data_IF_140053250248
#
_entry.id   IF_140053250248
#
_cell.length_a   1.000
_cell.length_b   1.000
_cell.length_c   1.000
_cell.angle_alpha   90.00
_cell.angle_beta   90.00
_cell.angle_gamma   90.00
#
_symmetry.space_group_name_H-M   'P 1'
#
loop_
_entity.id
_entity.type
_entity.pdbx_description
1 polymer ?
#
# COMPACT_ATOMS: atom_id res chain seq x y z
N UNK A 1 13.68 11.81 -17.17
CA UNK A 1 12.23 11.63 -17.49
C UNK A 1 11.87 12.23 -15.97
N UNK A 2 12.39 12.90 -15.27
CA UNK A 2 12.18 13.59 -13.99
C UNK A 2 11.14 12.62 -12.98
N UNK A 3 11.36 11.34 -12.62
CA UNK A 3 10.98 10.55 -11.89
C UNK A 3 11.26 10.44 -10.24
N UNK A 4 11.10 10.87 -9.73
CA UNK A 4 11.79 11.11 -8.07
C UNK A 4 11.16 9.57 -6.96
N UNK A 5 10.10 9.16 -7.62
CA UNK A 5 9.63 8.00 -6.75
C UNK A 5 9.68 6.77 -8.13
N UNK A 6 9.83 5.39 -6.67
CA UNK A 6 9.21 4.04 -7.47
C UNK A 6 8.76 3.03 -6.36
N UNK A 7 7.71 2.47 -7.35
CA UNK A 7 6.94 1.50 -6.26
C UNK A 7 7.69 -0.09 -7.02
N UNK A 8 7.94 -0.24 -6.02
CA UNK A 8 8.19 -1.99 -6.20
C UNK A 8 7.24 -3.07 -5.21
N UNK A 9 6.72 -4.11 -6.11
CA UNK A 9 5.68 -4.53 -5.96
C UNK A 9 6.79 -6.24 -5.16
N UNK A 10 7.44 -6.59 -5.44
CA UNK A 10 8.18 -7.92 -4.50
C UNK A 10 9.99 -7.67 -4.38
N UNK A 11 10.09 -7.65 -3.10
CA UNK A 11 11.85 -8.19 -2.83
C UNK A 11 11.71 -9.57 -1.88
N UNK A 12 13.09 -9.59 -2.13
CA UNK A 12 13.79 -10.91 -1.60
C UNK A 12 13.87 -10.11 -0.34
N UNK A 13 13.33 -10.33 1.14
CA UNK A 13 14.08 -9.65 2.19
C UNK A 13 14.50 -10.41 2.70
N UNK A 14 15.15 -11.83 2.33
CA UNK A 14 16.38 -11.92 2.98
C UNK A 14 17.57 -11.70 2.39
N UNK A 15 17.85 -10.85 1.54
CA UNK A 15 18.47 -9.89 0.52
C UNK A 15 19.41 -8.64 1.34
N UNK A 16 20.35 -8.28 1.31
CA UNK A 16 20.81 -7.13 1.42
C UNK A 16 20.31 -6.06 -0.20
N UNK A 17 20.10 -5.15 0.26
CA UNK A 17 20.20 -4.47 -0.70
C UNK A 17 20.64 -2.96 -0.43
N UNK A 18 21.48 -2.61 0.63
CA UNK A 18 22.52 -1.39 0.17
C UNK A 18 22.80 -0.95 -1.12
N UNK A 19 23.76 -1.48 -2.08
CA UNK A 19 23.74 -1.18 -3.05
C UNK A 19 22.74 -0.64 -3.94
N UNK A 20 21.56 -1.23 -4.03
CA UNK A 20 20.13 -0.80 -4.67
C UNK A 20 19.83 0.07 -4.25
N UNK A 21 19.25 0.42 -3.04
CA UNK A 21 18.57 1.89 -2.34
C UNK A 21 19.46 2.58 -2.05
N UNK A 22 21.13 2.76 -2.08
CA UNK A 22 22.26 3.83 -2.13
C UNK A 22 22.12 4.16 -3.66
N UNK A 23 21.77 3.76 -4.42
CA UNK A 23 21.92 4.10 -6.07
C UNK A 23 20.67 4.73 -6.23
N UNK A 24 19.50 4.43 -5.57
CA UNK A 24 18.23 4.85 -5.44
C UNK A 24 18.34 6.61 -4.95
N UNK A 25 18.90 6.31 -3.88
CA UNK A 25 19.40 7.88 -3.02
C UNK A 25 19.85 8.40 -3.79
N UNK A 26 21.01 7.91 -4.50
CA UNK A 26 22.22 9.13 -5.22
C UNK A 26 21.49 9.80 -6.02
N UNK A 27 20.15 8.68 -6.83
CA UNK A 27 19.57 9.70 -8.02
C UNK A 27 18.39 10.36 -7.52
N UNK A 28 18.44 10.73 -6.39
CA UNK A 28 17.04 11.16 -5.84
C UNK A 28 15.87 10.45 -5.76
N UNK A 29 15.94 9.19 -5.48
CA UNK A 29 14.44 8.35 -5.78
C UNK A 29 14.45 7.98 -4.42
N UNK A 30 12.82 8.45 -4.43
CA UNK A 30 12.16 7.22 -3.15
C UNK A 30 11.77 6.05 -3.57
N UNK A 31 11.57 4.99 -2.49
CA UNK A 31 11.34 3.91 -3.18
C UNK A 31 9.82 3.93 -2.18
N UNK A 32 8.58 3.60 -3.00
CA UNK A 32 7.41 3.34 -2.44
C UNK A 32 7.43 1.39 -2.60
N UNK A 33 7.10 0.96 -1.12
CA UNK A 33 7.55 -0.72 -1.51
C UNK A 33 6.11 -1.28 -0.73
N UNK A 34 5.67 -2.67 -1.44
CA UNK A 34 4.57 -3.19 -0.84
C UNK A 34 5.02 -4.56 -0.18
N UNK A 35 4.63 -4.54 1.11
CA UNK A 35 5.37 -5.91 2.16
C UNK A 35 5.21 -7.02 1.59
N UNK A 36 4.05 -7.09 0.65
CA UNK A 36 3.61 -8.88 0.23
C UNK A 36 4.74 -9.28 -1.23
N UNK A 37 4.52 -10.34 -1.00
CA UNK A 37 5.07 -11.41 -2.32
C UNK A 37 4.22 -12.78 -2.35
N UNK A 38 4.36 -12.56 -3.79
CA UNK A 38 3.69 -14.45 -3.86
C UNK A 38 3.27 -15.31 -2.95
N UNK A 39 4.18 -15.32 -2.10
CA UNK A 39 4.01 -16.24 -1.34
C UNK A 39 3.44 -16.28 0.28
N UNK A 40 3.22 -14.72 0.31
CA UNK A 40 2.95 -14.22 1.29
C UNK A 40 2.04 -13.15 1.30
N UNK A 41 0.84 -13.31 1.51
CA UNK A 41 -0.65 -12.73 0.96
C UNK A 41 -1.83 -12.63 1.61
N UNK A 42 -2.54 -11.67 1.58
CA UNK A 42 -3.77 -12.35 1.98
C UNK A 42 -4.52 -13.23 0.89
N UNK A 43 -5.13 -14.32 1.11
CA UNK A 43 -5.73 -14.81 -0.06
C UNK A 43 -7.09 -14.49 -0.30
N UNK A 44 -7.46 -13.89 -1.14
CA UNK A 44 -9.39 -13.58 -1.82
C UNK A 44 -10.27 -14.40 -1.25
N UNK A 45 -10.14 -15.72 -2.00
CA UNK A 45 -11.06 -16.68 -1.60
C UNK A 45 -11.54 -17.13 -0.10
N UNK A 46 -10.39 -17.15 0.85
CA UNK A 46 -10.21 -17.65 2.03
C UNK A 46 -9.10 -16.66 2.59
N UNK A 47 -9.89 -15.52 3.51
CA UNK A 47 -8.75 -14.43 3.97
C UNK A 47 -8.44 -14.70 5.20
N UNK A 48 -8.97 -15.64 5.97
CA UNK A 48 -8.85 -15.92 7.13
C UNK A 48 -7.91 -17.00 7.60
N UNK A 49 -7.63 -18.13 7.00
CA UNK A 49 -6.41 -19.02 7.18
C UNK A 49 -5.00 -18.23 7.01
N UNK A 50 -4.87 -17.43 5.56
CA UNK A 50 -3.89 -16.74 5.37
C UNK A 50 -3.25 -15.49 6.30
N UNK A 51 -4.22 -14.86 7.24
CA UNK A 51 -3.68 -14.17 8.00
C UNK A 51 -3.15 -14.35 9.16
N UNK A 52 -2.38 -14.96 9.67
CA UNK A 52 -1.37 -15.95 10.24
C UNK A 52 0.00 -15.50 10.85
N UNK A 53 0.78 -16.17 11.73
CA UNK A 53 1.78 -15.96 12.09
C UNK A 53 3.01 -15.76 11.45
N UNK A 54 2.71 -16.45 10.26
CA UNK A 54 3.85 -17.30 9.36
C UNK A 54 3.74 -16.12 8.10
N UNK A 55 2.70 -15.57 7.86
CA UNK A 55 2.25 -14.28 7.09
C UNK A 55 2.77 -12.99 7.56
N UNK A 56 2.68 -12.56 9.17
CA UNK A 56 3.20 -11.70 10.15
C UNK A 56 4.63 -11.97 9.53
N UNK A 57 5.15 -12.78 10.05
CA UNK A 57 6.69 -12.64 9.66
C UNK A 57 7.42 -12.39 8.47
N UNK A 58 7.01 -12.84 7.82
CA UNK A 58 7.11 -12.24 6.14
C UNK A 58 7.09 -10.64 6.14
N UNK A 59 6.32 -10.68 6.39
CA UNK A 59 5.40 -8.74 6.72
C UNK A 59 6.30 -7.93 7.27
N UNK A 60 6.82 -7.86 8.21
CA UNK A 60 7.91 -7.68 9.46
C UNK A 60 9.56 -7.90 8.93
N UNK A 61 9.38 -9.15 8.66
CA UNK A 61 11.19 -9.14 7.62
C UNK A 61 11.14 -7.98 6.72
N UNK A 62 10.13 -7.77 6.25
CA UNK A 62 10.18 -6.55 5.02
C UNK A 62 10.55 -5.49 5.54
N UNK A 63 9.52 -5.00 6.79
CA UNK A 63 9.30 -3.96 7.34
C UNK A 63 10.99 -4.07 7.67
N UNK A 64 12.10 -4.83 8.64
CA UNK A 64 12.92 -4.44 9.25
C UNK A 64 14.39 -4.29 7.83
N UNK A 65 14.19 -5.53 6.62
CA UNK A 65 15.02 -4.75 5.79
C UNK A 65 15.09 -3.63 5.75
N UNK A 66 13.87 -2.70 5.15
CA UNK A 66 14.22 -1.59 4.73
C UNK A 66 14.01 -0.50 5.61
N UNK A 67 13.32 -0.47 6.71
CA UNK A 67 12.85 0.90 7.43
C UNK A 67 14.07 1.58 7.77
N UNK A 68 15.10 1.29 7.35
CA UNK A 68 16.29 2.26 8.49
C UNK A 68 16.79 3.00 6.51
N UNK A 69 16.23 2.53 5.82
CA UNK A 69 16.92 3.73 4.22
C UNK A 69 16.20 4.82 4.17
N UNK A 70 16.92 5.82 4.54
CA UNK A 70 15.77 7.35 4.13
C UNK A 70 15.05 7.87 3.39
N UNK A 71 15.94 6.86 2.37
CA UNK A 71 14.75 6.85 0.56
C UNK A 71 13.73 6.00 0.81
N UNK A 72 13.12 5.28 1.93
CA UNK A 72 11.91 4.51 1.87
C UNK A 72 10.88 5.96 2.15
N UNK A 73 10.07 5.69 0.79
CA UNK A 73 8.99 6.36 1.30
C UNK A 73 7.99 6.00 1.88
N UNK A 74 7.61 4.94 1.89
CA UNK A 74 6.22 4.50 2.42
C UNK A 74 6.29 2.53 1.83
N UNK A 75 5.49 2.30 3.09
CA UNK A 75 4.77 1.10 2.21
C UNK A 75 3.55 0.73 2.15
N UNK A 76 3.11 -0.16 1.42
CA UNK A 76 1.67 -0.68 1.18
C UNK A 76 1.67 -2.16 1.74
N UNK A 77 0.51 -1.95 2.56
CA UNK A 77 0.00 -3.22 3.22
C UNK A 77 -0.44 -4.20 2.42
N UNK A 78 -0.84 -3.80 1.66
CA UNK A 78 -1.42 -4.95 0.44
C UNK A 78 -1.91 -4.43 -0.98
N UNK A 79 -1.63 -4.79 -2.50
CA UNK A 79 -2.30 -4.75 -3.26
C UNK A 79 -3.24 -5.84 -3.80
N UNK A 80 -4.44 -4.89 -4.47
CA UNK A 80 -5.69 -5.41 -5.05
C UNK A 80 -5.98 -6.28 -4.31
N UNK A 81 -5.79 -6.63 -3.03
CA UNK A 81 -7.04 -8.06 -2.51
C UNK A 81 -8.00 -7.55 -2.71
N UNK A 82 -8.66 -6.21 -2.60
CA UNK A 82 -10.26 -6.30 -3.15
C UNK A 82 -10.22 -5.92 -4.15
N UNK A 83 -10.71 -6.46 -5.19
CA UNK A 83 -10.75 -6.53 -6.28
C UNK A 83 -11.86 -7.02 -7.27
N UNK A 84 -12.67 -7.29 -6.64
CA UNK A 84 -14.44 -7.70 -7.32
C UNK A 84 -15.05 -7.07 -6.25
N UNK A 85 -16.59 -7.27 -6.64
CA UNK A 85 -17.55 -7.02 -5.77
C UNK A 85 -17.99 -7.99 -4.87
N UNK A 86 -16.99 -9.07 -4.42
CA UNK A 86 -17.25 -10.61 -3.67
C UNK A 86 -15.62 -10.10 -2.61
N UNK A 87 -15.17 -9.83 -3.01
CA UNK A 87 -13.96 -9.39 -2.12
C UNK A 87 -14.08 -8.29 -0.94
N UNK A 88 -14.85 -7.93 -0.68
CA UNK A 88 -14.89 -6.79 0.49
C UNK A 88 -14.33 -7.52 1.67
N UNK A 89 -14.83 -8.73 1.99
CA UNK A 89 -14.72 -9.75 2.87
C UNK A 89 -13.38 -9.70 3.46
N UNK A 90 -12.11 -9.44 3.00
CA UNK A 90 -10.99 -9.36 2.68
C UNK A 90 -10.49 -8.16 3.58
N UNK A 91 -11.39 -7.05 3.55
CA UNK A 91 -11.26 -5.59 4.24
C UNK A 91 -10.70 -5.04 5.49
N UNK A 92 -11.73 -6.47 6.17
CA UNK A 92 -10.76 -6.42 7.40
C UNK A 92 -9.29 -6.80 8.00
N UNK A 93 -9.07 -7.55 6.81
CA UNK A 93 -7.08 -8.51 7.42
C UNK A 93 -6.77 -7.22 6.52
N UNK A 94 -6.83 -7.12 5.59
CA UNK A 94 -5.84 -5.82 4.85
C UNK A 94 -5.75 -4.47 6.05
N UNK A 95 -7.04 -4.32 6.64
CA UNK A 95 -6.99 -3.16 7.81
C UNK A 95 -6.00 -3.57 8.87
N UNK A 96 -6.39 -4.70 9.30
CA UNK A 96 -5.52 -5.27 10.52
C UNK A 96 -4.17 -5.28 10.30
N UNK A 97 -3.23 -5.66 8.75
CA UNK A 97 -2.38 -5.83 8.31
C UNK A 97 -2.00 -4.66 8.45
N UNK A 98 -2.39 -3.34 7.89
CA UNK A 98 -2.17 -2.19 8.23
C UNK A 98 -1.99 -1.37 9.70
N UNK A 99 -3.03 -1.75 10.23
CA UNK A 99 -2.28 -1.51 11.95
C UNK A 99 -1.15 -2.19 12.58
N UNK A 100 -0.87 -3.46 12.12
CA UNK A 100 0.23 -4.52 13.03
C UNK A 100 1.49 -4.50 12.19
N UNK A 101 1.38 -3.45 10.91
CA UNK A 101 2.41 -2.95 10.36
C UNK A 101 2.44 -1.53 10.99
N UNK A 102 2.10 -0.76 11.04
CA UNK A 102 2.62 0.63 11.78
C UNK A 102 2.45 0.27 13.10
N UNK A 103 1.86 -0.35 13.86
CA UNK A 103 2.56 -0.98 15.55
C UNK A 103 4.14 -1.48 15.28
N UNK A 104 4.30 -2.50 14.71
CA UNK A 104 5.55 -3.02 14.43
C UNK A 104 6.46 -1.93 14.48
N UNK A 105 6.62 -1.03 13.77
CA UNK A 105 7.38 0.21 13.39
C UNK A 105 7.49 1.46 14.75
N UNK A 106 6.52 1.39 15.11
CA UNK A 106 6.49 2.08 16.61
C UNK A 106 7.55 1.10 17.65
N UNK A 107 6.89 -0.28 17.93
CA UNK A 107 7.00 -1.03 19.02
C UNK A 107 9.01 -1.19 18.37
N UNK A 108 9.37 -1.11 17.35
CA UNK A 108 11.28 -1.29 16.79
C UNK A 108 11.29 0.37 17.10
N UNK A 109 11.12 1.31 17.35
CA UNK A 109 11.48 2.53 17.20
C UNK A 109 12.22 2.98 15.68
N UNK A 110 11.29 1.94 14.64
CA UNK A 110 12.16 2.92 13.92
C UNK A 110 11.44 4.09 13.78
N UNK A 111 11.58 4.97 12.21
CA UNK A 111 11.11 6.36 11.88
C UNK A 111 9.38 5.86 11.51
N UNK A 112 9.15 6.86 11.76
CA UNK A 112 7.27 6.86 11.24
C UNK A 112 7.24 6.77 10.16
N UNK A 113 7.26 5.93 9.10
CA UNK A 113 7.15 5.35 7.89
C UNK A 113 5.93 5.45 7.27
N UNK A 114 4.96 6.13 6.67
CA UNK A 114 3.35 5.90 6.12
C UNK A 114 3.23 4.70 5.66
N UNK A 115 1.71 4.02 5.85
CA UNK A 115 1.42 2.56 5.81
C UNK A 115 0.09 2.77 5.06
N UNK A 116 -0.21 2.59 4.06
CA UNK A 116 -1.53 2.40 3.27
C UNK A 116 -1.99 1.10 2.47
N UNK A 117 -3.04 1.22 1.77
CA UNK A 117 -3.05 -0.03 1.21
C UNK A 117 -3.54 0.71 -0.51
N UNK A 118 -3.04 -0.47 -1.54
CA UNK A 118 -3.11 0.09 -3.17
C UNK A 118 -4.04 -0.72 -3.49
N UNK A 119 -5.41 -0.09 -3.65
CA UNK A 119 -6.82 -0.66 -3.85
C UNK A 119 -6.96 -0.82 -5.61
N UNK A 120 -7.66 -1.89 -6.00
CA UNK A 120 -8.11 -2.22 -7.43
C UNK A 120 -8.67 -0.95 -7.55
N UNK A 121 -9.03 -0.82 -8.69
CA UNK A 121 -10.09 0.36 -9.48
C UNK A 121 -10.97 0.15 -9.94
N UNK A 122 -11.99 0.08 -8.85
CA UNK A 122 -13.38 -0.77 -8.86
C UNK A 122 -14.43 0.27 -8.19
N UNK A 123 -14.96 0.27 -9.48
CA UNK A 123 -15.82 1.65 -9.30
C UNK A 123 -17.23 1.18 -8.08
N UNK A 124 -17.24 -0.16 -8.09
CA UNK A 124 -18.63 -0.76 -7.06
C UNK A 124 -18.17 -0.65 -5.63
N UNK A 125 -16.52 -0.62 -5.42
CA UNK A 125 -16.56 -0.55 -4.09
C UNK A 125 -15.02 0.36 -3.55
N UNK A 126 -14.77 0.83 -4.93
CA UNK A 126 -13.62 1.92 -4.38
C UNK A 126 -13.85 2.72 -3.39
N UNK A 127 -14.75 3.90 -3.02
CA UNK A 127 -15.62 4.89 -2.06
C UNK A 127 -15.40 4.39 -0.72
N UNK A 128 -16.33 2.80 -0.96
CA UNK A 128 -16.59 2.20 0.37
C UNK A 128 -15.07 1.42 1.00
N UNK A 129 -14.33 1.41 -0.08
CA UNK A 129 -12.78 0.89 0.36
C UNK A 129 -12.13 1.85 1.16
N UNK A 130 -11.94 3.03 0.22
CA UNK A 130 -11.55 4.26 1.12
C UNK A 130 -12.00 4.88 2.04
N UNK A 131 -12.86 4.86 2.44
CA UNK A 131 -13.79 5.05 3.89
C UNK A 131 -13.29 4.36 4.72
N UNK A 132 -13.24 2.94 4.53
CA UNK A 132 -13.13 1.78 5.52
C UNK A 132 -11.61 1.83 5.92
N UNK A 133 -10.88 2.03 5.17
CA UNK A 133 -9.25 1.96 5.72
C UNK A 133 -9.15 3.89 6.00
N UNK A 134 -9.60 4.65 6.34
CA UNK A 134 -9.49 5.45 6.95
C UNK A 134 -10.48 5.87 7.84
N UNK A 135 -11.54 4.70 8.36
CA UNK A 135 -11.89 4.82 9.44
C UNK A 135 -11.47 4.41 10.76
N UNK A 136 -11.96 5.08 12.05
CA UNK A 136 -11.68 3.82 13.08
C UNK A 136 -10.48 4.79 13.99
N UNK A 137 -9.86 4.11 15.03
CA UNK A 137 -9.15 5.24 15.73
C UNK A 137 -7.46 5.40 14.93
N UNK A 138 -7.18 6.46 15.28
CA UNK A 138 -5.18 6.64 14.87
C UNK A 138 -4.61 5.27 14.59
N UNK A 139 -4.83 4.54 15.28
CA UNK A 139 -4.15 3.17 15.62
C UNK A 139 -4.10 2.30 14.36
N UNK A 140 -5.60 2.50 14.00
CA UNK A 140 -6.35 1.27 12.71
C UNK A 140 -6.30 1.92 11.67
N UNK A 141 -6.28 3.22 10.79
CA UNK A 141 -6.73 3.89 10.11
C UNK A 141 -5.59 4.06 9.16
N UNK A 142 -5.47 4.02 8.03
CA UNK A 142 -4.20 3.68 6.66
C UNK A 142 -3.66 5.46 6.95
N UNK A 143 -2.26 5.62 6.71
CA UNK A 143 -1.91 6.99 6.36
C UNK A 143 -2.59 7.56 5.71
N UNK A 144 -2.40 6.64 3.90
CA UNK A 144 -2.53 6.93 2.75
C UNK A 144 -3.66 6.17 2.50
N UNK A 145 -4.39 6.51 0.93
CA UNK A 145 -5.42 4.86 0.39
C UNK A 145 -4.24 5.31 -1.28
N UNK A 146 -4.52 4.29 -1.58
CA UNK A 146 -3.89 4.55 -2.81
C UNK A 146 -4.69 3.24 -3.87
N UNK A 147 -4.96 4.06 -5.27
CA UNK A 147 -5.66 2.92 -5.91
C UNK A 147 -4.99 2.77 -7.53
N UNK A 148 -5.02 1.64 -8.16
CA UNK A 148 -4.04 1.60 -9.66
C UNK A 148 -4.94 1.93 -10.88
N UNK A 149 -4.79 3.15 -11.15
CA UNK A 149 -5.75 3.77 -12.24
C UNK A 149 -5.11 3.88 -13.19
N UNK A 150 -5.27 2.96 -14.83
CA UNK A 150 -4.94 2.67 -15.38
C UNK A 150 -5.71 3.13 -16.84
N UNK A 151 -6.93 4.19 -16.57
CA UNK A 151 -7.61 5.07 -17.24
C UNK A 151 -7.38 5.97 -18.00
N UNK A 152 -6.28 6.63 -17.90
CA UNK A 152 -5.78 7.65 -18.88
C UNK A 152 -4.60 7.02 -19.90
N UNK A 153 -5.44 6.56 -21.05
CA UNK A 153 -4.98 5.88 -22.12
C UNK A 153 -5.16 6.60 -23.41
N UNK A 154 -4.20 6.83 -23.85
CA UNK A 154 -4.14 7.78 -25.26
C UNK A 154 -4.92 7.09 -26.69
N UNK A 155 -6.25 7.92 -27.45
CA UNK A 155 -6.31 9.37 -26.75
C UNK A 155 -7.04 9.31 -25.25
N UNK A 156 -6.79 10.31 -25.00
CA UNK A 156 -7.71 10.43 -23.09
C UNK A 156 -7.48 12.02 -22.90
N UNK A 157 -7.98 12.55 -21.88
CA UNK A 157 -7.86 14.06 -21.62
C UNK A 157 -8.32 13.74 -19.87
N UNK A 158 -7.87 14.83 -19.36
CA UNK A 158 -8.67 14.64 -17.91
C UNK A 158 -10.32 14.39 -17.64
N UNK A 159 -11.45 14.90 -18.61
CA UNK A 159 -12.43 14.85 -18.67
C UNK A 159 -13.00 13.07 -19.26
N UNK A 160 -12.12 12.77 -19.72
CA UNK A 160 -12.41 11.60 -20.88
C UNK A 160 -11.87 10.24 -20.06
N UNK A 161 -11.14 10.12 -18.94
CA UNK A 161 -10.05 9.16 -18.56
C UNK A 161 -11.05 9.05 -17.15
N UNK A 162 -11.88 10.00 -16.96
CA UNK A 162 -12.77 9.84 -15.43
C UNK A 162 -11.93 10.39 -14.28
N UNK A 163 -10.99 10.89 -14.44
CA UNK A 163 -9.83 11.89 -13.50
C UNK A 163 -10.56 13.38 -12.88
N UNK A 164 -11.92 13.79 -13.34
CA UNK A 164 -12.54 14.69 -13.00
C UNK A 164 -13.39 14.02 -11.76
N UNK A 165 -14.30 13.08 -12.41
CA UNK A 165 -15.15 12.51 -11.35
C UNK A 165 -14.39 11.85 -10.00
N UNK A 166 -13.52 11.41 -10.17
CA UNK A 166 -12.84 10.72 -9.00
C UNK A 166 -11.80 12.09 -7.81
N UNK A 167 -11.63 13.27 -8.78
CA UNK A 167 -11.32 14.84 -8.27
C UNK A 167 -12.69 15.00 -7.28
N UNK A 168 -13.72 14.80 -7.88
CA UNK A 168 -14.86 15.25 -7.22
C UNK A 168 -15.49 14.65 -5.98
N UNK A 169 -15.33 13.27 -6.33
CA UNK A 169 -15.96 12.23 -5.43
C UNK A 169 -14.50 12.24 -4.47
N UNK A 170 -13.53 12.10 -4.21
CA UNK A 170 -12.58 12.34 -3.08
C UNK A 170 -12.49 13.48 -2.47
N UNK A 171 -12.96 14.80 -2.80
CA UNK A 171 -12.56 16.19 -2.76
C UNK A 171 -12.13 16.80 -1.15
N UNK A 172 -13.20 15.45 -0.46
CA UNK A 172 -13.23 16.03 1.40
C UNK A 172 -12.58 14.56 1.84
N UNK A 173 -12.14 14.01 1.27
CA UNK A 173 -11.17 12.85 1.63
C UNK A 173 -9.94 13.39 2.82
N UNK A 174 -9.80 12.65 4.01
CA UNK A 174 -9.15 13.32 5.13
C UNK A 174 -7.79 13.08 4.82
N UNK A 175 -7.30 11.98 4.24
CA UNK A 175 -5.94 11.19 3.97
C UNK A 175 -5.40 11.55 2.65
N UNK A 176 -4.33 11.38 2.52
CA UNK A 176 -3.82 11.64 1.43
C UNK A 176 -4.39 10.27 0.79
N UNK A 177 -4.37 10.92 -0.97
CA UNK A 177 -4.69 9.24 -2.06
C UNK A 177 -3.89 9.70 -2.85
N UNK A 178 -3.18 8.30 -3.27
CA UNK A 178 -1.97 8.02 -4.39
C UNK A 178 -2.74 7.45 -5.54
#
# INVERSE_FOLDING_TARGET
>A
MGINTIRVYTVDNTKNHDECMKALADAGIYLALDVNSPNYSINRADPHPSYNDVYLQSVFATVDAFANYENLLLFYSANEVINDEKTPVCAPYVKAVTRDIRQYIRNRGYRSIPVGYSAADVDANRYEMATYMNCGTDDERSDFFAFNDYSWCNPSSYTTSGWSKKVEQYGNYSIPLL
#
